data_IF_494759543197
#
_entry.id   IF_494759543197
#
_cell.length_a   1.000
_cell.length_b   1.000
_cell.length_c   1.000
_cell.angle_alpha   90.00
_cell.angle_beta   90.00
_cell.angle_gamma   90.00
#
_symmetry.space_group_name_H-M   'P 1'
#
loop_
_entity.id
_entity.type
_entity.pdbx_description
1 polymer ?
#
# COMPACT_ATOMS: atom_id res chain seq x y z
N UNK A 1 -62.30 -41.75 4.06
CA UNK A 1 -60.70 -41.95 4.60
C UNK A 1 -60.04 -42.25 3.36
N UNK A 2 -59.40 -41.23 2.88
CA UNK A 2 -58.59 -41.37 1.69
C UNK A 2 -57.25 -41.52 2.23
N UNK A 3 -56.27 -42.57 1.47
CA UNK A 3 -55.40 -43.45 2.04
C UNK A 3 -54.41 -43.11 0.53
N UNK A 4 -53.16 -42.26 0.82
CA UNK A 4 -52.19 -41.83 -0.43
C UNK A 4 -51.36 -42.80 -0.70
N UNK A 5 -50.55 -43.46 -1.15
CA UNK A 5 -49.39 -44.11 -1.48
C UNK A 5 -48.91 -44.09 -2.99
N UNK A 6 -47.71 -43.30 -2.36
CA UNK A 6 -46.56 -43.49 -3.69
C UNK A 6 -46.42 -43.98 -4.99
N UNK A 7 -45.53 -43.24 -6.13
CA UNK A 7 -44.81 -43.97 -7.26
C UNK A 7 -43.91 -42.65 -7.11
N UNK A 8 -42.59 -43.62 -7.55
CA UNK A 8 -41.60 -42.93 -7.78
C UNK A 8 -41.29 -43.05 -8.81
N UNK A 9 -40.68 -42.66 -9.72
CA UNK A 9 -39.12 -43.28 -10.89
C UNK A 9 -39.35 -42.22 -12.26
N UNK A 10 -37.86 -41.93 -12.23
CA UNK A 10 -36.94 -41.42 -13.44
C UNK A 10 -35.69 -40.99 -13.19
N UNK A 11 -34.98 -41.93 -13.01
CA UNK A 11 -33.38 -41.95 -12.71
C UNK A 11 -32.51 -41.24 -14.36
N UNK A 12 -31.54 -40.62 -14.11
CA UNK A 12 -30.40 -41.37 -14.76
C UNK A 12 -29.70 -39.85 -15.68
N UNK A 13 -28.21 -39.56 -15.68
CA UNK A 13 -27.30 -39.36 -16.39
C UNK A 13 -26.18 -39.64 -16.72
N UNK A 14 -25.19 -38.40 -16.78
CA UNK A 14 -23.75 -38.88 -17.49
C UNK A 14 -23.82 -38.39 -19.24
N UNK A 15 -22.57 -37.51 -19.41
CA UNK A 15 -21.21 -37.30 -19.50
C UNK A 15 -20.20 -35.91 -19.55
N UNK A 16 -19.78 -35.80 -19.13
CA UNK A 16 -18.46 -35.19 -19.11
C UNK A 16 -17.62 -34.79 -20.40
N UNK A 17 -17.31 -33.45 -20.96
CA UNK A 17 -16.01 -32.85 -21.30
C UNK A 17 -15.03 -31.80 -20.88
N UNK A 18 -14.26 -31.49 -20.23
CA UNK A 18 -13.61 -30.02 -20.04
C UNK A 18 -12.73 -29.60 -21.61
N UNK A 19 -12.78 -28.48 -21.30
CA UNK A 19 -11.78 -27.86 -21.56
C UNK A 19 -11.35 -26.50 -22.56
N UNK A 20 -11.25 -25.36 -21.73
CA UNK A 20 -9.94 -24.23 -22.13
C UNK A 20 -10.70 -22.73 -22.48
N UNK A 21 -10.64 -21.22 -22.10
CA UNK A 21 -9.83 -20.70 -22.80
C UNK A 21 -11.13 -19.35 -23.46
N UNK A 22 -10.89 -18.35 -23.10
CA UNK A 22 -10.80 -16.88 -23.82
C UNK A 22 -11.55 -15.90 -23.06
N UNK A 23 -11.04 -15.06 -22.68
CA UNK A 23 -10.87 -13.62 -22.18
C UNK A 23 -12.49 -12.73 -22.03
N UNK A 24 -12.90 -12.27 -21.48
CA UNK A 24 -12.71 -10.93 -21.72
C UNK A 24 -13.32 -10.28 -20.66
N UNK A 25 -13.16 -9.55 -19.31
CA UNK A 25 -13.92 -8.83 -18.43
C UNK A 25 -13.34 -8.20 -16.90
N UNK A 26 -12.13 -8.00 -17.27
CA UNK A 26 -11.42 -7.08 -16.22
C UNK A 26 -11.71 -5.73 -16.51
N UNK A 27 -13.09 -5.75 -15.43
CA UNK A 27 -13.77 -4.31 -14.77
C UNK A 27 -12.77 -4.56 -13.49
N UNK A 28 -11.21 -3.29 -13.90
CA UNK A 28 -11.08 -2.71 -12.51
C UNK A 28 -11.53 -1.51 -11.96
N UNK A 29 -12.73 -1.74 -11.55
CA UNK A 29 -13.61 -0.83 -10.79
C UNK A 29 -12.14 -0.47 -9.83
N UNK A 30 -12.17 1.03 -9.94
CA UNK A 30 -11.57 1.87 -9.31
C UNK A 30 -11.90 1.95 -7.86
N UNK A 31 -11.82 1.21 -6.82
CA UNK A 31 -12.60 0.90 -6.08
C UNK A 31 -12.62 2.05 -5.04
N UNK A 32 -13.08 2.57 -4.38
CA UNK A 32 -13.97 3.39 -3.55
C UNK A 32 -12.64 3.25 -2.24
N UNK A 33 -11.90 3.70 -1.99
CA UNK A 33 -10.62 3.73 -1.52
C UNK A 33 -11.18 3.28 0.35
N UNK A 34 -10.67 2.24 0.46
CA UNK A 34 -11.03 1.92 2.05
C UNK A 34 -10.33 2.82 2.98
N UNK A 35 -10.71 2.66 4.25
CA UNK A 35 -10.14 3.59 5.26
C UNK A 35 -8.59 2.99 5.48
N UNK A 36 -8.06 4.07 6.31
CA UNK A 36 -6.60 3.87 6.51
C UNK A 36 -6.52 2.66 7.96
N UNK A 37 -5.38 1.83 7.83
CA UNK A 37 -5.16 1.00 8.26
C UNK A 37 -4.12 -0.09 8.03
N UNK A 38 -3.20 0.64 9.14
CA UNK A 38 -1.54 0.20 8.84
C UNK A 38 -1.47 -0.62 10.48
N UNK A 39 -1.42 -1.88 10.10
CA UNK A 39 -0.53 -2.73 11.66
C UNK A 39 0.86 -2.31 11.45
N UNK A 40 1.36 -1.57 12.44
CA UNK A 40 3.17 -1.92 12.58
C UNK A 40 3.24 -2.65 13.70
N UNK A 41 3.96 -3.67 12.94
CA UNK A 41 4.59 -4.50 14.01
C UNK A 41 6.26 -4.08 14.37
N UNK A 42 6.92 -4.06 15.46
CA UNK A 42 8.15 -3.81 16.39
C UNK A 42 8.69 -5.22 16.28
N UNK A 43 9.42 -5.91 15.45
CA UNK A 43 9.41 -7.23 15.67
C UNK A 43 9.97 -7.46 16.87
N UNK A 44 11.66 -6.83 17.21
CA UNK A 44 12.08 -6.63 18.18
C UNK A 44 12.07 -6.40 19.08
N UNK A 45 11.04 -5.50 19.55
CA UNK A 45 10.94 -4.64 20.84
C UNK A 45 9.33 -5.69 21.22
N UNK A 46 9.05 -6.30 20.72
CA UNK A 46 7.39 -6.52 20.06
C UNK A 46 6.32 -6.29 20.22
N UNK A 47 6.61 -5.32 20.43
CA UNK A 47 5.05 -4.19 20.16
C UNK A 47 4.73 -3.98 18.69
N UNK A 48 3.36 -3.96 18.86
CA UNK A 48 2.40 -3.78 17.52
C UNK A 48 1.98 -2.16 17.98
N UNK A 49 1.58 -1.44 16.83
CA UNK A 49 0.21 -0.22 17.03
C UNK A 49 -0.11 -0.22 14.94
N UNK A 50 -1.51 0.43 15.49
CA UNK A 50 -2.40 0.55 14.54
C UNK A 50 -1.91 1.91 14.38
N UNK A 51 -1.64 2.37 12.79
CA UNK A 51 -1.84 3.93 12.65
C UNK A 51 -3.08 3.71 11.45
N UNK A 52 -3.68 4.93 12.03
CA UNK A 52 -4.79 5.37 10.83
C UNK A 52 -4.73 6.60 9.77
N UNK A 53 -4.21 7.92 10.72
CA UNK A 53 -4.16 8.97 10.27
C UNK A 53 -3.38 9.00 9.16
N UNK A 54 -3.29 9.58 7.76
CA UNK A 54 -2.59 9.48 6.71
C UNK A 54 -2.60 11.00 6.09
N UNK A 55 -1.04 11.33 5.39
CA UNK A 55 -1.30 12.48 4.55
C UNK A 55 -0.27 11.57 3.04
N UNK A 56 -0.41 12.27 2.03
CA UNK A 56 0.19 11.92 0.75
C UNK A 56 0.95 13.52 0.13
N UNK A 57 2.04 13.24 -0.54
CA UNK A 57 2.92 13.97 -1.75
C UNK A 57 2.76 13.48 -2.69
N UNK A 58 2.88 14.11 -3.90
CA UNK A 58 3.26 13.93 -5.47
C UNK A 58 4.75 14.16 -5.14
N UNK A 59 5.68 14.06 -5.64
CA UNK A 59 7.06 14.49 -5.82
C UNK A 59 6.61 15.49 -6.86
N UNK A 60 7.52 16.33 -7.22
CA UNK A 60 7.57 17.18 -8.75
C UNK A 60 7.45 16.51 -9.58
N UNK A 61 8.22 15.68 -10.38
CA UNK A 61 8.42 14.85 -11.47
C UNK A 61 6.97 14.29 -11.77
N UNK A 62 6.19 13.96 -10.66
CA UNK A 62 5.12 13.43 -10.91
C UNK A 62 5.20 11.82 -10.99
N UNK A 63 6.23 11.43 -10.62
CA UNK A 63 6.59 9.72 -11.06
C UNK A 63 6.55 8.99 -9.36
N UNK A 64 6.65 9.57 -8.45
CA UNK A 64 7.05 9.27 -7.29
C UNK A 64 5.64 9.50 -5.97
N UNK A 65 5.58 9.28 -5.16
CA UNK A 65 4.64 9.13 -4.24
C UNK A 65 5.51 8.90 -2.84
N UNK A 66 5.28 10.02 -1.83
CA UNK A 66 5.64 9.99 -0.63
C UNK A 66 4.18 10.05 0.28
N UNK A 67 4.04 9.24 1.33
CA UNK A 67 2.65 8.87 2.21
C UNK A 67 3.51 8.43 3.87
N UNK A 68 2.92 9.45 4.87
CA UNK A 68 3.01 9.38 6.13
C UNK A 68 1.73 8.94 6.75
N UNK A 69 1.87 7.54 7.87
CA UNK A 69 0.64 7.16 8.13
C UNK A 69 0.90 7.40 10.03
N UNK A 70 0.24 7.78 10.97
CA UNK A 70 0.66 7.64 12.06
C UNK A 70 -0.40 7.55 12.88
N UNK A 71 0.00 6.89 14.21
CA UNK A 71 -0.82 6.88 15.66
C UNK A 71 -1.74 8.25 15.79
N UNK A 72 -1.67 9.33 15.50
CA UNK A 72 -1.63 10.60 16.04
C UNK A 72 -1.53 11.26 14.25
N UNK A 73 -2.32 12.71 14.37
CA UNK A 73 -2.31 13.15 13.30
C UNK A 73 -0.54 13.65 12.78
N UNK A 74 -0.78 13.58 11.58
CA UNK A 74 0.63 14.10 10.32
C UNK A 74 0.60 14.41 9.38
N UNK A 75 1.56 15.08 8.95
CA UNK A 75 1.19 16.06 7.81
C UNK A 75 2.74 16.29 7.12
N UNK A 76 2.67 16.56 6.04
CA UNK A 76 3.94 16.84 5.37
C UNK A 76 3.97 18.74 5.31
N UNK A 77 5.63 19.26 5.76
CA UNK A 77 5.80 20.01 5.31
C UNK A 77 6.26 20.88 3.70
N UNK A 78 6.90 21.79 3.90
CA UNK A 78 7.36 21.98 2.19
C UNK A 78 8.01 20.82 1.44
N UNK A 79 8.38 19.99 1.61
CA UNK A 79 9.12 18.82 1.53
C UNK A 79 8.46 17.28 2.12
N UNK A 80 9.22 16.58 0.87
CA UNK A 80 9.14 14.82 1.97
C UNK A 80 9.57 14.27 2.55
N UNK A 81 10.57 15.00 3.34
CA UNK A 81 11.77 14.98 4.49
C UNK A 81 10.78 15.61 5.60
N UNK A 82 10.11 16.36 5.51
CA UNK A 82 9.31 17.78 6.78
C UNK A 82 8.50 16.73 7.08
N UNK A 83 8.28 15.97 7.68
CA UNK A 83 6.89 15.43 8.01
C UNK A 83 6.77 16.50 9.93
N UNK A 84 5.59 16.60 9.93
CA UNK A 84 5.32 17.38 11.42
C UNK A 84 4.09 16.21 12.07
N UNK A 85 4.52 16.10 13.02
CA UNK A 85 3.48 15.23 13.95
C UNK A 85 3.69 15.30 15.91
N UNK A 86 2.91 15.15 16.20
CA UNK A 86 3.22 15.36 18.25
C UNK A 86 4.26 14.79 18.46
N UNK A 87 4.70 15.09 19.71
CA UNK A 87 5.88 14.33 20.34
C UNK A 87 5.43 13.44 20.60
N UNK A 88 5.98 11.94 20.59
CA UNK A 88 5.73 10.26 21.29
C UNK A 88 5.06 9.81 20.03
N UNK A 89 4.27 10.61 18.55
CA UNK A 89 4.27 9.63 17.74
C UNK A 89 4.67 8.58 17.29
N UNK A 90 4.49 7.66 16.86
CA UNK A 90 4.98 6.25 15.61
C UNK A 90 4.11 6.74 14.54
N UNK A 91 4.84 6.72 13.60
CA UNK A 91 4.68 7.17 12.34
C UNK A 91 5.29 5.94 11.05
N UNK A 92 4.81 5.43 10.24
CA UNK A 92 5.17 4.93 9.28
C UNK A 92 5.26 5.92 7.69
N UNK A 93 6.89 5.54 6.72
CA UNK A 93 6.80 6.64 5.95
C UNK A 93 6.77 5.56 4.72
N UNK A 94 5.79 5.69 3.81
CA UNK A 94 6.15 5.07 2.62
C UNK A 94 6.28 6.14 1.37
N UNK A 95 7.35 4.97 0.78
CA UNK A 95 7.78 6.19 -0.51
C UNK A 95 7.57 4.95 -1.88
N UNK A 96 6.81 5.55 -2.44
CA UNK A 96 6.44 4.59 -3.55
C UNK A 96 6.63 5.24 -4.95
N UNK A 97 7.61 4.78 -6.28
CA UNK A 97 7.42 5.60 -7.71
C UNK A 97 8.82 4.44 -7.84
N UNK A 98 9.14 5.46 -9.03
CA UNK A 98 10.05 4.47 -9.55
C UNK A 98 11.67 5.33 -9.55
N UNK A 99 12.36 4.29 -8.68
CA UNK A 99 14.03 4.70 -8.34
C UNK A 99 14.63 5.23 -9.45
N UNK A 100 15.44 6.40 -10.08
CA UNK A 100 15.81 6.72 -10.75
C UNK A 100 17.36 7.77 -10.20
N UNK A 101 18.50 7.61 -11.21
CA UNK A 101 19.53 7.93 -10.98
C UNK A 101 19.75 9.55 -11.28
N UNK A 102 19.97 10.47 -10.69
CA UNK A 102 20.09 11.68 -11.22
C UNK A 102 21.25 11.84 -12.36
N UNK A 103 20.86 12.50 -13.74
CA UNK A 103 21.61 12.66 -14.66
C UNK A 103 21.40 10.80 -15.54
N UNK A 104 20.47 9.93 -15.11
CA UNK A 104 20.46 8.94 -16.12
C UNK A 104 19.15 9.39 -16.79
N UNK A 105 18.72 9.09 -17.95
CA UNK A 105 17.60 8.81 -18.67
C UNK A 105 16.84 7.61 -18.85
N UNK A 106 15.82 7.67 -17.93
CA UNK A 106 15.30 6.56 -17.86
C UNK A 106 13.88 6.58 -18.17
N UNK A 107 13.37 5.57 -18.86
CA UNK A 107 12.29 5.93 -19.11
C UNK A 107 10.83 5.34 -18.10
N UNK A 108 10.56 6.62 -17.70
CA UNK A 108 9.23 6.68 -16.58
C UNK A 108 7.71 6.48 -16.85
N UNK A 109 7.02 5.64 -16.43
CA UNK A 109 5.57 5.54 -16.66
C UNK A 109 5.34 6.00 -15.47
N UNK A 110 4.35 6.71 -15.52
CA UNK A 110 2.77 6.99 -13.89
C UNK A 110 3.23 5.87 -13.13
N UNK A 111 2.67 5.64 -11.96
CA UNK A 111 2.02 4.46 -10.72
C UNK A 111 0.72 4.53 -11.82
N UNK A 112 -0.27 3.59 -11.99
CA UNK A 112 -0.78 2.95 -12.70
C UNK A 112 -2.10 1.82 -11.46
N UNK A 113 -3.50 2.41 -11.06
CA UNK A 113 -4.16 1.65 -10.47
C UNK A 113 -4.23 0.08 -11.12
N UNK A 114 -4.10 -1.03 -9.81
CA UNK A 114 -4.16 -2.36 -10.17
C UNK A 114 -2.84 -2.55 -10.33
N UNK A 115 -1.68 -1.87 -10.13
CA UNK A 115 -0.13 -2.06 -10.42
C UNK A 115 0.07 -2.70 -8.95
N UNK A 116 0.73 -3.61 -9.25
CA UNK A 116 1.80 -4.40 -7.91
C UNK A 116 2.98 -4.06 -7.60
N UNK A 117 3.40 -2.92 -6.58
CA UNK A 117 4.81 -2.77 -6.58
C UNK A 117 5.67 -3.18 -5.87
N UNK A 118 7.21 -3.98 -6.59
CA UNK A 118 7.77 -4.88 -5.13
C UNK A 118 8.27 -3.63 -4.37
N UNK A 119 8.99 -3.95 -2.92
CA UNK A 119 9.55 -3.15 -2.36
C UNK A 119 11.52 -2.85 -2.38
N UNK A 120 11.87 -3.46 -3.88
CA UNK A 120 13.31 -3.31 -4.87
C UNK A 120 12.89 -3.03 -5.94
N UNK A 121 13.00 -2.24 -6.70
CA UNK A 121 12.88 -1.57 -7.77
C UNK A 121 13.93 -2.10 -8.37
N UNK A 122 14.65 -2.29 -9.68
CA UNK A 122 15.57 -2.08 -10.31
C UNK A 122 15.46 -0.62 -10.92
N UNK A 123 16.51 0.34 -11.24
CA UNK A 123 16.55 1.19 -12.42
C UNK A 123 14.92 1.28 -13.11
N UNK A 124 14.01 2.29 -13.45
CA UNK A 124 13.59 2.25 -14.47
C UNK A 124 11.87 1.16 -14.12
N UNK A 125 12.09 0.67 -12.87
CA UNK A 125 10.97 -0.14 -12.57
C UNK A 125 10.37 0.31 -11.12
N UNK A 126 9.23 0.93 -11.09
CA UNK A 126 8.46 0.84 -9.83
C UNK A 126 9.08 0.13 -8.24
N UNK A 127 9.11 0.79 -7.53
CA UNK A 127 9.44 0.13 -6.15
C UNK A 127 8.37 1.27 -5.58
N UNK A 128 9.28 0.65 -3.77
CA UNK A 128 8.21 1.10 -2.89
C UNK A 128 9.33 0.65 -1.44
N UNK A 129 9.61 1.60 -0.89
CA UNK A 129 10.59 1.31 0.05
C UNK A 129 9.32 1.99 2.03
N UNK A 130 9.77 1.29 2.82
CA UNK A 130 9.08 1.26 4.07
C UNK A 130 10.26 1.97 5.09
N UNK A 131 9.62 3.11 6.01
CA UNK A 131 10.38 3.31 7.31
C UNK A 131 9.56 3.56 7.96
N UNK A 132 9.73 3.47 9.54
CA UNK A 132 9.03 3.69 10.55
C UNK A 132 9.76 4.60 11.50
N UNK A 133 9.22 5.57 12.01
CA UNK A 133 9.55 6.46 12.93
C UNK A 133 9.09 6.81 14.20
N UNK A 134 9.98 6.92 15.48
CA UNK A 134 9.30 7.71 16.49
C UNK A 134 9.20 9.22 16.58
N UNK A 135 8.60 10.10 17.06
CA UNK A 135 9.01 11.13 17.42
C UNK A 135 9.34 11.28 18.67
N UNK A 136 10.38 11.54 19.14
CA UNK A 136 11.26 12.00 20.71
C UNK A 136 10.93 13.35 20.99
N UNK A 137 11.06 13.48 22.13
CA UNK A 137 10.93 15.33 22.29
C UNK A 137 11.71 16.08 21.90
N UNK A 138 11.25 16.99 21.36
CA UNK A 138 12.02 18.22 20.84
C UNK A 138 11.33 17.90 19.27
N UNK A 139 10.69 17.07 18.71
CA UNK A 139 10.33 16.42 17.15
C UNK A 139 12.45 15.61 17.06
N UNK A 140 12.18 15.25 17.59
CA UNK A 140 13.50 14.43 17.50
C UNK A 140 13.21 12.87 16.85
N UNK A 141 13.39 12.56 15.62
CA UNK A 141 12.80 11.61 14.48
C UNK A 141 14.34 10.39 14.92
N UNK A 142 13.36 9.16 15.83
CA UNK A 142 13.60 8.01 16.03
C UNK A 142 13.70 6.87 14.58
N UNK A 143 14.31 6.20 13.64
CA UNK A 143 14.48 5.70 12.94
C UNK A 143 13.86 3.51 13.99
N UNK A 144 12.71 2.82 13.53
CA UNK A 144 12.51 2.05 14.06
C UNK A 144 12.95 1.19 13.06
N UNK A 145 14.31 0.13 13.39
CA UNK A 145 14.72 -0.56 12.46
C UNK A 145 15.64 -0.15 11.40
N UNK A 146 16.33 -1.15 10.28
CA UNK A 146 17.13 -0.85 9.27
C UNK A 146 16.01 -1.54 8.30
N UNK A 147 16.54 -1.67 6.80
CA UNK A 147 15.44 -1.95 5.90
C UNK A 147 16.19 -3.33 5.40
N UNK A 148 17.20 -4.23 6.26
CA UNK A 148 17.92 -4.84 5.82
C UNK A 148 16.90 -6.49 5.77
N UNK A 149 17.22 -6.60 4.38
CA UNK A 149 16.37 -8.26 4.46
C UNK A 149 14.41 -7.68 3.90
N UNK A 150 14.18 -6.51 3.82
CA UNK A 150 13.38 -5.84 2.91
C UNK A 150 12.62 -6.90 1.79
N UNK A 151 11.45 -7.48 2.16
CA UNK A 151 10.36 -7.80 1.48
C UNK A 151 8.80 -7.66 1.34
N UNK A 152 8.35 -7.57 0.57
CA UNK A 152 7.17 -6.80 0.31
C UNK A 152 6.72 -6.64 -1.08
N UNK A 153 5.34 -6.19 -0.89
CA UNK A 153 4.51 -5.73 -2.13
C UNK A 153 3.60 -4.45 -1.63
N UNK A 154 3.54 -3.54 -2.38
CA UNK A 154 2.17 -2.57 -2.39
C UNK A 154 1.37 -2.54 -3.62
N UNK A 155 0.36 -2.98 -3.16
CA UNK A 155 -0.64 -3.09 -4.55
C UNK A 155 -1.67 -1.79 -4.58
N UNK A 156 -1.08 -1.45 -5.19
CA UNK A 156 -1.95 0.53 -5.75
C UNK A 156 -3.34 0.44 -6.05
N UNK A 157 -4.22 0.65 -5.57
CA UNK A 157 -5.52 0.47 -6.03
C UNK A 157 -6.30 1.44 -6.78
N UNK A 158 -5.22 2.87 -5.95
CA UNK A 158 -6.43 4.41 -7.24
C UNK A 158 -4.87 5.49 -7.07
N UNK A 159 -4.55 6.05 -7.56
CA UNK A 159 -3.70 6.68 -8.34
C UNK A 159 -4.76 8.25 -8.28
N UNK A 160 -3.99 9.55 -7.61
CA UNK A 160 -4.69 11.13 -8.34
C UNK A 160 -4.60 11.92 -7.54
N UNK A 161 -5.63 12.74 -6.85
CA UNK A 161 -6.03 13.09 -5.80
C UNK A 161 -5.96 12.74 -4.44
N UNK A 162 -6.45 11.12 -4.52
CA UNK A 162 -5.84 10.44 -3.60
C UNK A 162 -5.30 9.40 -4.02
N UNK A 163 -4.11 8.58 -2.78
CA UNK A 163 -3.27 7.41 -2.96
C UNK A 163 -4.09 6.37 -2.55
N UNK A 164 -4.38 5.25 -2.80
CA UNK A 164 -5.03 4.16 -1.98
C UNK A 164 -4.31 3.00 -2.52
N UNK A 165 -3.73 1.78 -1.21
CA UNK A 165 -2.95 1.26 -2.03
C UNK A 165 -3.00 0.24 -0.33
N UNK A 166 -2.78 -1.50 -0.56
CA UNK A 166 -2.20 -2.55 0.39
C UNK A 166 -1.45 -2.43 0.46
N UNK A 167 -0.57 -2.37 1.41
CA UNK A 167 0.55 -2.23 1.79
C UNK A 167 1.02 -3.99 2.41
N UNK A 168 1.81 -4.81 2.11
CA UNK A 168 2.44 -5.96 2.53
C UNK A 168 3.87 -5.63 2.98
N UNK A 169 4.66 -5.90 3.82
CA UNK A 169 6.08 -5.24 4.23
C UNK A 169 6.27 -5.78 5.16
N UNK A 170 7.68 -6.75 4.83
CA UNK A 170 8.44 -6.97 6.50
C UNK A 170 9.80 -6.87 6.04
N UNK A 171 10.61 -6.62 7.23
CA UNK A 171 12.16 -7.17 7.34
C UNK A 171 12.39 -7.01 8.54
N UNK A 172 13.99 -7.48 8.65
CA UNK A 172 14.12 -8.19 10.24
C UNK A 172 13.69 -7.59 11.31
N UNK A 173 13.14 -6.21 11.46
CA UNK A 173 13.38 -5.59 12.48
C UNK A 173 11.43 -5.10 12.61
N UNK A 174 10.57 -5.29 11.58
CA UNK A 174 9.49 -4.87 11.30
C UNK A 174 8.82 -5.27 10.18
N UNK A 175 7.18 -5.33 10.32
CA UNK A 175 6.14 -5.85 9.28
C UNK A 175 5.43 -4.26 9.35
N UNK A 176 4.66 -4.32 8.04
CA UNK A 176 3.81 -2.76 8.01
C UNK A 176 2.78 -3.71 7.01
N UNK A 177 1.74 -4.46 7.84
CA UNK A 177 0.56 -4.47 6.41
C UNK A 177 -0.84 -3.85 6.69
N UNK A 178 -1.61 -3.73 6.05
CA UNK A 178 -2.79 -3.25 5.64
C UNK A 178 -3.18 -2.23 4.59
N UNK A 179 -4.19 -1.43 4.66
CA UNK A 179 -4.59 -0.58 3.51
C UNK A 179 -3.87 1.03 4.05
N UNK A 180 -3.59 1.46 2.80
CA UNK A 180 -3.77 3.06 3.37
C UNK A 180 -4.43 3.71 2.08
N UNK A 181 -4.94 4.99 2.80
CA UNK A 181 -5.47 6.06 2.19
C UNK A 181 -5.10 7.75 2.29
N UNK A 182 -5.05 7.80 1.29
CA UNK A 182 -3.85 9.43 1.58
C UNK A 182 -4.53 10.57 0.80
N UNK A 183 -4.96 11.61 1.32
CA UNK A 183 -4.86 12.67 0.05
C UNK A 183 -3.94 13.53 -0.19
N UNK A 184 -3.47 13.73 -1.14
CA UNK A 184 -2.19 13.72 -1.87
C UNK A 184 -2.09 15.50 -2.35
N UNK A 185 -1.54 16.22 -2.16
CA UNK A 185 -0.60 17.31 -2.28
C UNK A 185 0.24 17.36 -3.11
N UNK A 186 0.15 18.23 -3.79
CA UNK A 186 1.12 18.56 -5.08
C UNK A 186 2.56 19.09 -4.05
N UNK A 187 3.61 18.49 -4.33
CA UNK A 187 4.69 19.94 -3.76
C UNK A 187 5.11 20.75 -5.30
N UNK A 188 4.44 21.96 -5.29
CA UNK A 188 4.86 23.09 -5.84
C UNK A 188 5.95 23.84 -5.26
N UNK A 189 7.01 23.39 -6.47
CA UNK A 189 8.38 23.86 -6.66
C UNK A 189 7.80 25.55 -7.09
N UNK A 190 8.52 25.65 -5.89
CA UNK A 190 8.40 27.48 -5.12
C UNK A 190 9.81 28.11 -5.87
#
# INVERSE_FOLDING_TARGET
>A
MAASALLLSGCSGSESSTDSSGANGSGSTAGACGKTQLTFTDTFRKQEFVVTDATGMRQPDGYAYALAVGDAPVTFGAHDSDIKAPDGTTYVRLGVGVPYRVGTTIDRRPLEAGEVVPVQGEYGVPGFAVSVFKVGDGGRLTSVGNRDDAAGTVTVTSVGERFCAEVNYSDRYKTVVGTVTADITDTRLR
#
